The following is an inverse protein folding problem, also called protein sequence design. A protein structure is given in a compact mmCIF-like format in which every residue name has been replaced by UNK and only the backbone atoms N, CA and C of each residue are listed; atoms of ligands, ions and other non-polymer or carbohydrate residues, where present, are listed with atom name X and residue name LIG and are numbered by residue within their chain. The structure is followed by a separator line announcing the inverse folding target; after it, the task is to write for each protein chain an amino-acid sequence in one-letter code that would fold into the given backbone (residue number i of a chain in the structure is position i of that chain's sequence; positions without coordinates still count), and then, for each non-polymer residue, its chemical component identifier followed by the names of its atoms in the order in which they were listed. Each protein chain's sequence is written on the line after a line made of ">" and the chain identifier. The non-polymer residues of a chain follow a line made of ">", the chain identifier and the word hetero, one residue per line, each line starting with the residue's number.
data_IF_784718029513
#
_entry.id   IF_784718029513
#
_cell.length_a   1.000
_cell.length_b   1.000
_cell.length_c   1.000
_cell.angle_alpha   90.00
_cell.angle_beta   90.00
_cell.angle_gamma   90.00
#
_symmetry.space_group_name_H-M   'P 1'
#
loop_
_entity.id
_entity.type
_entity.pdbx_description
1 polymer ?
#
# COMPACT_ATOMS: atom_id res chain seq x y z
N UNK A 1 -4.17 -12.28 4.36
CA UNK A 1 -3.67 -11.13 5.05
C UNK A 1 -2.19 -10.71 4.09
N UNK A 2 -1.93 -9.87 3.56
CA UNK A 2 -1.05 -9.14 2.55
C UNK A 2 0.05 -8.45 3.20
N UNK A 3 1.51 -8.69 3.58
CA UNK A 3 2.27 -7.63 3.96
C UNK A 3 2.12 -6.49 3.39
N UNK A 4 2.27 -5.28 4.66
CA UNK A 4 2.28 -3.44 3.67
C UNK A 4 3.36 -3.74 3.56
N UNK A 5 4.85 -4.29 3.27
CA UNK A 5 5.79 -4.28 2.54
C UNK A 5 5.44 -4.63 1.02
N UNK A 6 4.25 -5.65 1.07
CA UNK A 6 4.18 -5.89 -0.32
C UNK A 6 3.06 -5.28 -1.19
N UNK A 7 2.80 -4.12 -0.27
CA UNK A 7 2.19 -2.80 -0.83
C UNK A 7 2.37 -1.83 -2.62
N UNK A 8 3.19 -2.84 -2.93
CA UNK A 8 4.08 -1.67 -4.33
C UNK A 8 2.91 -1.91 -4.98
N UNK A 9 3.62 -0.50 -6.09
CA UNK A 9 2.98 -0.42 -7.19
C UNK A 9 2.39 -1.23 -8.14
N UNK A 10 1.26 -1.42 -8.22
CA UNK A 10 0.50 -2.67 -9.81
C UNK A 10 0.21 -3.73 -8.76
N UNK A 11 0.33 -4.13 -7.59
CA UNK A 11 0.07 -4.71 -6.76
C UNK A 11 -1.82 -4.72 -6.22
N UNK A 12 -2.27 -6.23 -6.67
CA UNK A 12 -4.16 -5.86 -6.10
C UNK A 12 -4.29 -6.68 -5.32
N UNK A 13 -4.51 -5.78 -3.98
CA UNK A 13 -5.20 -6.19 -2.73
C UNK A 13 -6.86 -6.05 -2.35
N UNK A 14 -7.38 -6.64 -1.48
CA UNK A 14 -8.56 -6.54 -1.19
C UNK A 14 -8.53 -6.09 0.35
N UNK A 15 -9.29 -5.06 0.49
CA UNK A 15 -9.67 -4.15 1.64
C UNK A 15 -11.18 -3.88 1.41
N UNK A 16 -12.02 -4.46 2.38
CA UNK A 16 -13.11 -4.25 3.37
C UNK A 16 -13.98 -4.77 2.06
N UNK A 17 -13.75 -6.21 1.42
CA UNK A 17 -14.33 -6.91 0.32
C UNK A 17 -14.70 -6.10 -1.00
N UNK A 18 -13.20 -4.95 -1.19
CA UNK A 18 -13.70 -3.98 -2.44
C UNK A 18 -11.79 -4.64 -2.97
N UNK A 19 -11.83 -4.75 -4.25
CA UNK A 19 -10.69 -4.69 -4.65
C UNK A 19 -9.58 -3.66 -5.34
N UNK A 20 -8.59 -3.39 -4.97
CA UNK A 20 -7.54 -1.89 -5.13
C UNK A 20 -6.62 -2.30 -5.42
N UNK A 21 -6.05 -1.67 -6.74
CA UNK A 21 -5.03 -1.79 -6.87
C UNK A 21 -3.95 -0.42 -6.81
N UNK A 22 -2.87 -0.76 -6.09
CA UNK A 22 -1.38 0.25 -6.10
C UNK A 22 -1.20 1.08 -7.24
N UNK A 23 -1.28 2.43 -7.53
CA UNK A 23 -0.95 3.29 -8.37
C UNK A 23 0.39 4.07 -7.89
N UNK A 24 0.86 4.12 -6.86
CA UNK A 24 1.99 4.87 -6.11
C UNK A 24 2.33 3.67 -4.42
N UNK A 25 3.65 4.11 -4.24
CA UNK A 25 3.95 3.13 -2.85
C UNK A 25 5.26 4.11 -2.61
N UNK A 26 5.11 4.56 -1.39
CA UNK A 26 6.30 5.88 -0.72
C UNK A 26 6.26 5.02 0.68
N UNK A 27 7.69 5.04 1.07
CA UNK A 27 8.41 4.31 1.99
C UNK A 27 8.68 5.52 2.89
N UNK A 28 8.55 5.95 4.00
CA UNK A 28 9.17 6.98 4.76
C UNK A 28 9.82 6.30 6.11
N UNK A 29 11.36 6.33 5.95
CA UNK A 29 11.68 5.84 6.90
C UNK A 29 12.70 6.96 7.69
N UNK A 30 12.11 7.75 8.97
CA UNK A 30 12.84 8.98 9.57
C UNK A 30 13.81 8.18 10.37
N UNK A 31 15.60 8.87 10.80
CA UNK A 31 16.19 8.24 11.33
C UNK A 31 16.37 8.30 12.39
N UNK A 32 15.55 8.70 13.15
CA UNK A 32 15.04 8.31 14.78
C UNK A 32 13.02 8.19 14.84
N UNK A 33 12.48 6.84 14.71
CA UNK A 33 11.14 6.87 14.76
C UNK A 33 10.58 5.46 14.32
N UNK A 34 9.38 5.00 13.90
CA UNK A 34 8.77 4.27 12.97
C UNK A 34 8.37 4.39 11.70
N UNK A 35 8.65 3.66 10.64
CA UNK A 35 8.80 3.55 9.51
C UNK A 35 7.19 3.72 9.27
N UNK A 36 6.47 4.54 7.87
CA UNK A 36 5.47 4.93 7.46
C UNK A 36 5.60 4.39 6.43
N UNK A 37 4.47 3.89 5.87
CA UNK A 37 3.96 3.44 4.30
C UNK A 37 2.59 4.22 3.74
N UNK A 38 2.64 4.81 2.71
CA UNK A 38 1.78 5.32 2.12
C UNK A 38 1.56 4.91 1.01
N UNK A 39 0.25 4.74 0.50
CA UNK A 39 -0.09 3.77 -0.64
C UNK A 39 -1.43 5.01 -1.23
N UNK A 40 -1.14 5.18 -2.36
CA UNK A 40 -2.44 5.85 -3.57
C UNK A 40 -2.69 4.69 -4.00
N UNK A 41 -4.02 3.91 -3.92
CA UNK A 41 -4.69 3.02 -4.54
C UNK A 41 -6.10 3.22 -5.45
N UNK A 42 -6.14 2.71 -6.42
CA UNK A 42 -7.49 2.93 -7.19
C UNK A 42 -8.51 1.53 -7.17
N UNK A 43 -9.59 2.25 -7.01
CA UNK A 43 -10.89 1.19 -7.02
C UNK A 43 -10.67 0.56 -8.35
N UNK A 44 -10.83 -0.96 -8.60
CA UNK A 44 -10.79 -1.61 -9.48
C UNK A 44 -12.76 -1.60 -9.59
N UNK A 45 -13.70 -1.75 -8.86
CA UNK A 45 -15.19 -1.48 -9.62
C UNK A 45 -15.43 -0.22 -10.08
#
# INVERSE_FOLDING_TARGET
>A
MIDVNELRKGVTFELDNELFKVLEYEHHKPGRGKATIRIKARNLR
#
